data_IF_299572685443
#
_entry.id   IF_299572685443
#
_cell.length_a   1.000
_cell.length_b   1.000
_cell.length_c   1.000
_cell.angle_alpha   90.00
_cell.angle_beta   90.00
_cell.angle_gamma   90.00
#
_symmetry.space_group_name_H-M   'P 1'
#
loop_
_entity.id
_entity.type
_entity.pdbx_description
1 polymer ?
#
# COMPACT_ATOMS: atom_id res chain seq x y z
N UNK A 1 -25.40 1.67 15.78
CA UNK A 1 -25.24 2.30 15.03
C UNK A 1 -24.08 0.84 13.67
N UNK A 2 -24.91 0.49 12.65
CA UNK A 2 -24.38 -0.94 11.93
C UNK A 2 -23.10 -0.37 11.82
N UNK A 3 -22.31 -1.87 11.91
CA UNK A 3 -21.16 -1.15 11.28
C UNK A 3 -20.48 -1.39 9.78
N UNK A 4 -20.58 -0.29 9.65
CA UNK A 4 -19.73 0.00 7.70
C UNK A 4 -18.31 -0.88 7.64
N UNK A 5 -18.80 -1.35 6.74
CA UNK A 5 -17.49 -1.99 6.31
C UNK A 5 -17.15 -1.78 4.62
N UNK A 6 -16.10 -1.37 5.00
CA UNK A 6 -15.00 -0.41 3.64
C UNK A 6 -14.51 -1.47 2.56
N UNK A 7 -14.45 -2.62 3.26
CA UNK A 7 -13.84 -3.85 2.08
C UNK A 7 -14.67 -4.90 1.83
N UNK A 8 -14.82 -4.80 0.68
CA UNK A 8 -15.74 -5.44 -0.41
C UNK A 8 -15.03 -6.99 -0.49
N UNK A 9 -15.73 -8.03 -0.77
CA UNK A 9 -14.62 -9.12 -1.05
C UNK A 9 -15.79 -10.24 -2.10
N UNK A 10 -15.80 -10.37 -2.90
CA UNK A 10 -16.16 -10.87 -4.11
C UNK A 10 -15.48 -12.04 -4.81
N UNK A 11 -15.82 -13.28 -5.17
CA UNK A 11 -15.03 -14.00 -5.92
C UNK A 11 -15.56 -14.09 -7.69
N UNK A 12 -15.40 -14.14 -8.49
CA UNK A 12 -15.43 -14.56 -9.98
C UNK A 12 -14.53 -15.50 -10.83
N UNK A 13 -15.00 -16.77 -10.96
CA UNK A 13 -14.27 -18.17 -11.30
C UNK A 13 -12.99 -18.16 -10.97
N UNK A 14 -12.72 -18.68 -9.87
CA UNK A 14 -10.92 -18.54 -9.35
C UNK A 14 -10.43 -17.26 -8.89
N UNK A 15 -11.09 -16.47 -9.00
CA UNK A 15 -10.25 -15.03 -9.11
C UNK A 15 -11.02 -14.32 -7.97
N UNK A 16 -10.56 -14.20 -6.75
CA UNK A 16 -11.13 -13.42 -5.32
C UNK A 16 -10.88 -11.82 -6.31
N UNK A 17 -11.85 -11.06 -5.64
CA UNK A 17 -11.68 -9.24 -5.65
C UNK A 17 -11.77 -8.80 -4.44
N UNK A 18 -10.87 -8.38 -3.91
CA UNK A 18 -10.79 -7.63 -2.82
C UNK A 18 -10.86 -6.12 -3.63
N UNK A 19 -12.13 -5.37 -2.93
CA UNK A 19 -12.34 -3.76 -2.77
C UNK A 19 -12.40 -2.93 -1.74
N UNK A 20 -11.56 -1.80 -1.57
CA UNK A 20 -11.50 -0.76 -1.23
C UNK A 20 -12.89 0.21 -1.32
N UNK A 21 -13.90 0.22 -0.85
CA UNK A 21 -14.74 1.18 -0.89
C UNK A 21 -15.33 2.38 -0.02
N UNK A 22 -14.13 3.28 0.14
CA UNK A 22 -14.24 4.45 0.73
C UNK A 22 -14.28 5.46 0.09
N UNK A 23 -15.18 5.62 -1.17
CA UNK A 23 -14.80 7.28 -1.81
C UNK A 23 -14.63 8.41 -1.64
N UNK A 24 -15.40 8.44 -0.71
CA UNK A 24 -15.69 10.14 -0.15
C UNK A 24 -14.22 9.98 0.70
N UNK A 25 -13.60 9.33 0.80
CA UNK A 25 -11.74 9.49 1.61
C UNK A 25 -11.05 9.71 1.01
N UNK A 26 -11.59 9.50 -0.57
CA UNK A 26 -10.00 8.75 -1.31
C UNK A 26 -9.27 7.36 -1.24
N UNK A 27 -10.69 6.28 -0.18
CA UNK A 27 -9.72 5.42 0.25
C UNK A 27 -8.54 5.16 1.19
N UNK A 28 -8.85 6.26 1.97
CA UNK A 28 -7.86 6.53 3.61
C UNK A 28 -8.23 5.75 3.85
N UNK A 29 -6.87 4.99 4.78
CA UNK A 29 -6.83 3.89 5.22
C UNK A 29 -6.66 3.79 7.15
N UNK A 30 -7.33 3.61 7.73
CA UNK A 30 -7.42 3.22 9.22
C UNK A 30 -7.32 1.85 9.80
N UNK A 31 -6.65 1.81 10.40
CA UNK A 31 -6.44 0.38 11.55
C UNK A 31 -7.50 -0.65 10.99
N UNK A 32 -8.64 -0.09 11.40
CA UNK A 32 -9.79 -0.83 11.30
C UNK A 32 -10.02 -1.46 9.72
N UNK A 33 -10.02 -0.70 9.17
CA UNK A 33 -9.75 -0.78 7.07
C UNK A 33 -8.69 -1.94 6.73
N UNK A 34 -7.35 -1.08 6.92
CA UNK A 34 -6.15 -2.35 6.98
C UNK A 34 -6.58 -3.79 7.62
N UNK A 35 -6.88 -3.87 8.86
CA UNK A 35 -7.14 -5.07 9.61
C UNK A 35 -8.85 -5.97 8.27
N UNK A 36 -9.35 -5.12 8.02
CA UNK A 36 -10.85 -5.88 7.61
C UNK A 36 -10.01 -6.17 5.95
N UNK A 37 -8.91 -5.19 5.50
CA UNK A 37 -8.38 -5.77 4.26
C UNK A 37 -7.03 -6.83 4.72
N UNK A 38 -6.64 -7.05 5.83
CA UNK A 38 -5.68 -7.89 5.87
C UNK A 38 -7.02 -9.64 5.86
N UNK A 39 -7.48 -9.11 6.61
CA UNK A 39 -9.34 -10.37 6.63
C UNK A 39 -9.64 -10.77 5.15
N UNK A 40 -9.32 -10.35 4.58
CA UNK A 40 -9.98 -10.51 2.99
C UNK A 40 -8.58 -11.10 2.60
N UNK A 41 -7.40 -10.91 2.95
CA UNK A 41 -6.71 -11.37 1.98
C UNK A 41 -6.24 -13.10 2.27
N UNK A 42 -6.55 -13.17 3.70
CA UNK A 42 -6.11 -14.07 4.26
C UNK A 42 -7.41 -15.04 3.78
N UNK A 43 -8.68 -14.48 4.29
CA UNK A 43 -9.89 -15.54 3.32
C UNK A 43 -9.59 -16.03 2.22
N UNK A 44 -9.02 -15.11 0.77
CA UNK A 44 -8.76 -15.22 -0.47
C UNK A 44 -7.26 -16.51 -0.62
N UNK A 45 -6.42 -16.22 0.48
CA UNK A 45 -5.50 -17.52 0.82
C UNK A 45 -5.84 -18.98 0.85
N UNK A 46 -6.73 -18.72 1.75
CA UNK A 46 -7.40 -19.95 2.65
C UNK A 46 -7.96 -20.55 1.54
N UNK A 47 -8.83 -20.14 0.78
CA UNK A 47 -10.07 -20.61 0.29
C UNK A 47 -9.44 -21.28 -1.26
N UNK A 48 -9.68 -22.90 -1.49
CA UNK A 48 -8.74 -23.61 -2.21
C UNK A 48 -9.54 -23.12 -3.79
N UNK A 49 -10.33 -22.54 -3.82
CA UNK A 49 -11.27 -22.40 -5.34
C UNK A 49 -10.90 -20.91 -5.92
N UNK A 50 -9.77 -20.49 -4.74
CA UNK A 50 -9.58 -19.06 -5.35
C UNK A 50 -8.00 -19.11 -5.73
N UNK A 51 -7.37 -19.21 -7.01
CA UNK A 51 -5.93 -19.02 -7.74
C UNK A 51 -5.08 -18.08 -7.78
N UNK A 52 -6.26 -16.57 -7.57
CA UNK A 52 -5.49 -15.13 -8.20
C UNK A 52 -6.37 -14.17 -7.41
N UNK A 53 -5.78 -13.18 -6.73
CA UNK A 53 -6.58 -12.53 -5.91
C UNK A 53 -6.11 -10.66 -6.94
N UNK A 54 -7.29 -10.24 -7.06
CA UNK A 54 -7.33 -8.55 -7.46
C UNK A 54 -7.73 -7.92 -6.42
N UNK A 55 -6.64 -6.70 -6.15
CA UNK A 55 -6.81 -5.75 -5.15
C UNK A 55 -7.48 -4.18 -5.82
N UNK A 56 -8.46 -3.90 -5.81
CA UNK A 56 -9.09 -2.60 -6.54
C UNK A 56 -9.82 -1.71 -5.40
N UNK A 57 -10.10 -0.83 -5.90
CA UNK A 57 -10.96 0.47 -4.98
C UNK A 57 -11.75 1.35 -5.82
N UNK A 58 -12.91 1.67 -5.10
CA UNK A 58 -13.81 2.42 -5.75
C UNK A 58 -13.54 4.09 -5.71
N UNK A 59 -14.58 5.03 -6.57
CA UNK A 59 -14.24 5.89 -6.86
C UNK A 59 -13.06 6.41 -7.55
N UNK A 60 -12.67 7.65 -7.48
CA UNK A 60 -11.80 8.46 -8.64
C UNK A 60 -10.38 7.67 -8.18
N UNK A 61 -10.07 7.45 -6.98
CA UNK A 61 -8.54 7.91 -6.40
C UNK A 61 -8.38 6.14 -5.88
N UNK A 62 -7.41 5.36 -5.80
CA UNK A 62 -6.58 4.29 -5.69
C UNK A 62 -6.51 4.00 -4.03
N UNK A 63 -5.71 5.18 -3.33
CA UNK A 63 -5.89 4.97 -1.90
C UNK A 63 -4.63 6.58 -1.84
N UNK A 64 -5.46 7.83 -1.01
CA UNK A 64 -4.52 8.90 -0.39
C UNK A 64 -3.89 8.58 0.97
N UNK A 65 -3.55 7.25 1.23
CA UNK A 65 -2.69 7.12 2.43
C UNK A 65 -3.56 6.75 3.54
N UNK A 66 -2.52 6.55 4.62
CA UNK A 66 -3.14 6.48 6.02
C UNK A 66 -4.20 7.72 6.61
N UNK A 67 -5.52 7.34 6.74
CA UNK A 67 -6.14 8.43 7.45
C UNK A 67 -5.33 9.44 8.83
N UNK A 68 -5.42 10.64 8.55
CA UNK A 68 -4.90 11.42 9.69
C UNK A 68 -5.89 12.23 10.14
N UNK A 69 -6.99 11.71 10.17
CA UNK A 69 -8.31 12.38 10.85
C UNK A 69 -8.63 12.34 12.78
N UNK A 70 -7.74 11.14 12.25
CA UNK A 70 -7.83 10.33 13.79
C UNK A 70 -9.26 9.69 14.45
N UNK A 71 -9.78 9.77 13.28
CA UNK A 71 -10.99 8.98 13.69
C UNK A 71 -11.17 7.62 13.06
N UNK A 72 -11.48 6.58 13.65
CA UNK A 72 -11.69 5.45 13.18
C UNK A 72 -13.48 5.21 12.77
N UNK A 73 -13.66 4.92 11.39
CA UNK A 73 -15.31 4.70 11.26
C UNK A 73 -15.48 3.51 11.30
N UNK A 74 -14.33 2.49 11.23
CA UNK A 74 -15.21 1.50 11.33
C UNK A 74 -15.30 0.74 12.72
N UNK A 75 -16.49 -0.15 12.89
CA UNK A 75 -17.37 0.34 14.19
C UNK A 75 -16.70 -0.70 14.96
N UNK A 76 -15.56 -1.57 14.69
CA UNK A 76 -15.21 -2.51 15.94
C UNK A 76 -14.51 -2.02 17.28
N UNK A 77 -14.13 -0.39 17.03
CA UNK A 77 -13.77 0.21 18.14
C UNK A 77 -11.83 -0.21 19.24
N UNK A 78 -11.67 -1.20 18.28
CA UNK A 78 -10.30 -1.78 18.15
C UNK A 78 -9.29 -1.00 17.56
N UNK A 79 -9.40 0.20 17.50
CA UNK A 79 -7.96 1.48 17.19
C UNK A 79 -6.82 0.30 17.59
N UNK A 80 -6.25 -0.28 17.00
CA UNK A 80 -4.71 -0.78 16.80
C UNK A 80 -4.14 0.70 16.78
N UNK A 81 -4.21 1.65 18.03
CA UNK A 81 -3.60 2.88 18.24
C UNK A 81 -2.27 2.74 19.13
N UNK A 82 -1.36 3.29 19.43
CA UNK A 82 0.04 3.21 19.82
C UNK A 82 -0.86 3.20 20.79
N UNK A 83 0.18 2.06 21.82
CA UNK A 83 -0.20 1.73 23.27
C UNK A 83 0.41 3.19 24.21
N UNK A 84 -0.22 3.61 25.20
CA UNK A 84 0.51 4.77 26.09
C UNK A 84 0.81 4.21 27.41
N UNK A 85 1.88 4.83 27.35
CA UNK A 85 2.44 4.65 28.55
C UNK A 85 2.30 5.40 29.97
N UNK A 86 1.68 5.32 31.02
CA UNK A 86 1.39 7.30 31.80
C UNK A 86 0.86 8.08 31.03
N UNK A 87 -0.35 7.72 29.55
CA UNK A 87 -0.48 9.41 28.93
C UNK A 87 0.43 9.38 28.01
N UNK A 88 1.63 8.92 27.90
CA UNK A 88 2.53 9.74 26.94
C UNK A 88 3.06 8.35 26.08
N UNK A 89 2.93 8.77 24.28
CA UNK A 89 3.41 8.36 23.64
C UNK A 89 4.98 8.44 23.56
N UNK A 90 5.91 7.02 23.81
CA UNK A 90 6.93 6.46 23.87
C UNK A 90 7.55 6.36 22.13
N UNK A 91 8.95 6.26 22.05
CA UNK A 91 8.81 5.71 20.26
C UNK A 91 8.95 4.13 19.62
N UNK A 92 8.93 3.37 21.16
CA UNK A 92 9.05 2.14 21.06
C UNK A 92 8.00 1.80 20.98
N UNK A 93 6.57 1.96 21.33
CA UNK A 93 5.37 1.74 21.76
C UNK A 93 4.75 1.95 19.99
N UNK A 94 5.30 3.35 19.41
CA UNK A 94 4.89 3.90 18.01
C UNK A 94 5.56 2.83 16.78
N UNK A 95 7.04 2.31 17.20
CA UNK A 95 7.52 1.13 16.53
C UNK A 95 6.90 0.22 16.61
N UNK A 96 6.56 -0.33 17.24
CA UNK A 96 5.48 -2.17 17.65
C UNK A 96 4.29 -1.53 17.20
N UNK A 97 3.90 -0.71 17.43
CA UNK A 97 2.15 -0.43 16.60
C UNK A 97 2.32 -0.40 14.87
N UNK A 98 3.49 0.27 14.34
CA UNK A 98 3.62 0.38 13.13
C UNK A 98 4.23 -0.76 12.37
N UNK A 99 4.80 -1.61 12.83
CA UNK A 99 5.64 -2.89 12.63
C UNK A 99 4.05 -3.80 12.38
N UNK A 100 3.59 -4.15 13.79
CA UNK A 100 2.31 -4.75 13.26
C UNK A 100 1.28 -4.33 12.50
N UNK A 101 0.82 -3.24 12.21
CA UNK A 101 -0.20 -2.68 11.86
C UNK A 101 -0.33 -2.05 10.66
N UNK A 102 1.14 -2.12 10.10
CA UNK A 102 1.36 -1.35 8.73
C UNK A 102 2.72 -2.75 7.51
N UNK A 103 3.72 -2.60 8.67
CA UNK A 103 4.79 -3.16 7.99
C UNK A 103 4.57 -4.76 7.59
N UNK A 104 3.84 -5.39 8.75
CA UNK A 104 3.83 -6.48 8.41
C UNK A 104 2.77 -7.20 7.77
N UNK A 105 1.58 -6.39 7.60
CA UNK A 105 0.31 -6.15 6.78
C UNK A 105 1.51 -6.35 4.68
N UNK A 106 1.67 -5.66 4.53
CA UNK A 106 2.58 -5.36 3.58
C UNK A 106 3.29 -6.39 2.94
N UNK A 107 4.23 -7.17 4.03
CA UNK A 107 4.61 -8.36 3.96
C UNK A 107 4.30 -9.72 4.01
N UNK A 108 2.98 -9.45 4.83
CA UNK A 108 2.03 -10.98 4.74
C UNK A 108 1.70 -10.77 3.24
N UNK A 109 0.75 -10.29 2.58
CA UNK A 109 0.15 -9.21 1.47
C UNK A 109 1.45 -10.15 0.35
N UNK A 110 2.60 -9.61 0.40
CA UNK A 110 3.86 -9.98 -0.23
C UNK A 110 3.49 -11.68 -0.59
N UNK A 111 3.77 -12.24 0.90
CA UNK A 111 4.05 -13.68 1.06
C UNK A 111 2.82 -14.73 0.74
N UNK A 112 1.64 -13.99 0.44
CA UNK A 112 0.51 -14.93 -0.25
C UNK A 112 1.13 -15.65 -1.52
N UNK A 113 1.00 -17.09 -1.63
CA UNK A 113 1.51 -18.09 -2.39
C UNK A 113 0.83 -17.89 -3.93
N UNK A 114 -0.85 -17.31 -3.80
CA UNK A 114 -1.54 -17.15 -5.09
C UNK A 114 -0.72 -16.15 -6.08
N UNK A 115 -1.05 -15.78 -7.02
CA UNK A 115 -0.53 -14.63 -7.84
C UNK A 115 -1.56 -13.31 -7.26
N UNK A 116 -1.50 -11.92 -7.04
CA UNK A 116 -1.50 -11.23 -7.26
C UNK A 116 -1.30 -9.79 -8.08
N UNK A 117 -2.65 -9.16 -8.17
CA UNK A 117 -2.90 -8.10 -9.35
C UNK A 117 -3.53 -6.96 -8.35
N UNK A 118 -3.07 -5.98 -8.74
CA UNK A 118 -3.44 -4.55 -8.09
C UNK A 118 -4.13 -3.22 -9.66
N UNK A 119 -4.89 -3.44 -9.37
CA UNK A 119 -5.85 -2.23 -10.53
C UNK A 119 -5.57 -0.85 -9.49
N UNK A 120 -4.85 -0.07 -10.09
CA UNK A 120 -4.53 1.46 -9.76
C UNK A 120 -4.81 2.12 -10.59
N UNK A 121 -6.00 3.15 -9.84
CA UNK A 121 -6.42 4.40 -10.61
C UNK A 121 -6.77 5.72 -10.26
N UNK A 122 -6.39 7.05 -10.96
CA UNK A 122 -6.18 8.21 -10.39
C UNK A 122 -5.12 8.18 -9.29
N UNK A 123 -5.16 8.41 -8.11
CA UNK A 123 -3.64 8.96 -7.06
C UNK A 123 -3.89 7.88 -5.87
N UNK A 124 -2.54 7.41 -5.79
CA UNK A 124 -2.15 6.50 -4.95
C UNK A 124 -0.87 7.07 -4.46
N UNK A 125 -1.31 7.60 -2.91
CA UNK A 125 -0.45 8.49 -1.98
C UNK A 125 -0.03 7.54 -0.93
N UNK A 126 1.35 8.18 -0.58
CA UNK A 126 2.06 7.40 0.57
C UNK A 126 1.70 5.69 0.91
N UNK A 127 1.16 5.52 1.79
CA UNK A 127 0.59 4.15 2.39
C UNK A 127 -0.08 3.72 1.19
N UNK A 128 -0.78 4.13 0.32
CA UNK A 128 -1.77 4.06 -1.13
C UNK A 128 -0.51 2.69 -1.95
N UNK A 129 1.01 3.23 -1.39
CA UNK A 129 2.01 2.55 -2.26
C UNK A 129 2.16 0.94 -1.54
N UNK A 130 1.70 1.27 -0.11
CA UNK A 130 2.03 -0.14 0.49
C UNK A 130 0.86 -1.12 0.07
N UNK A 131 -0.45 -0.53 -0.54
CA UNK A 131 -1.72 -1.66 -1.19
C UNK A 131 -1.13 -2.37 -2.47
N UNK A 132 -0.44 -1.38 -2.89
CA UNK A 132 -0.08 -1.80 -5.00
C UNK A 132 1.17 -2.82 -4.60
N UNK A 133 2.75 -2.51 -4.08
CA UNK A 133 3.81 -2.76 -4.01
C UNK A 133 3.97 -3.73 -3.85
N UNK A 134 2.89 -4.75 -2.30
CA UNK A 134 3.25 -6.18 -2.39
C UNK A 134 2.61 -7.42 -2.93
N UNK A 135 2.09 -6.36 -4.28
CA UNK A 135 1.02 -7.51 -5.52
C UNK A 135 1.95 -7.67 -6.41
N UNK A 136 2.03 -8.62 -6.96
CA UNK A 136 2.76 -9.23 -8.12
C UNK A 136 2.80 -8.83 -9.37
N UNK A 137 1.53 -8.05 -9.65
CA UNK A 137 1.16 -7.53 -10.83
C UNK A 137 0.91 -5.96 -10.52
N UNK A 138 1.14 -5.45 -11.03
CA UNK A 138 0.36 -3.77 -11.01
C UNK A 138 -0.29 -3.09 -12.40
N UNK A 139 -1.82 -3.00 -12.79
CA UNK A 139 -2.08 -2.81 -14.06
C UNK A 139 -2.48 -0.95 -13.77
N UNK A 140 -2.37 0.00 -14.16
CA UNK A 140 -2.60 1.23 -14.04
C UNK A 140 -3.97 1.82 -15.02
N UNK A 141 -4.62 2.77 -14.60
CA UNK A 141 -5.05 3.45 -15.38
C UNK A 141 -4.15 4.65 -16.05
N UNK A 142 -4.27 5.03 -17.22
CA UNK A 142 -3.56 6.21 -17.68
C UNK A 142 -3.87 7.67 -17.12
N UNK A 143 -4.65 7.51 -16.01
CA UNK A 143 -4.48 8.69 -15.07
C UNK A 143 -4.14 8.51 -13.63
N UNK A 144 -3.43 7.11 -13.54
CA UNK A 144 -2.86 6.93 -12.56
C UNK A 144 -1.37 7.77 -11.95
N UNK A 145 -1.15 8.59 -10.63
CA UNK A 145 -0.17 8.87 -9.99
C UNK A 145 0.40 8.32 -8.88
N UNK A 146 1.82 8.13 -8.89
CA UNK A 146 2.11 7.61 -7.28
C UNK A 146 2.90 8.59 -6.73
N UNK A 147 2.67 8.74 -5.20
CA UNK A 147 3.83 9.68 -4.63
C UNK A 147 3.88 9.15 -3.46
N UNK A 148 4.47 9.90 -3.13
CA UNK A 148 5.48 9.53 -1.33
C UNK A 148 6.05 11.29 -1.09
N UNK A 149 4.52 11.88 -0.29
CA UNK A 149 5.18 13.12 -0.21
C UNK A 149 5.45 12.73 1.66
N UNK A 150 5.71 12.01 2.06
CA UNK A 150 5.81 11.88 3.56
C UNK A 150 6.92 13.17 4.24
N UNK A 151 7.83 12.86 2.95
CA UNK A 151 9.22 13.78 3.32
C UNK A 151 9.30 15.33 3.68
N UNK A 152 7.61 15.91 3.04
CA UNK A 152 7.09 17.27 3.62
C UNK A 152 7.00 17.02 5.58
N UNK A 153 6.84 16.10 5.68
CA UNK A 153 6.18 15.55 7.36
C UNK A 153 7.49 15.44 8.16
N UNK A 154 8.50 15.31 7.53
CA UNK A 154 10.04 14.96 7.97
C UNK A 154 10.26 13.18 8.01
N UNK A 155 9.14 12.84 7.76
CA UNK A 155 9.50 11.41 7.30
C UNK A 155 10.04 11.01 6.06
N UNK A 156 11.09 10.04 5.84
CA UNK A 156 12.03 9.79 4.93
C UNK A 156 11.27 8.55 3.85
N UNK A 157 10.11 8.43 4.04
CA UNK A 157 9.34 7.48 3.05
C UNK A 157 8.28 6.88 3.80
N UNK A 158 7.37 6.16 2.95
CA UNK A 158 6.42 4.88 3.67
C UNK A 158 7.06 3.74 4.62
N UNK A 159 6.19 3.14 5.17
CA UNK A 159 6.73 2.07 6.20
C UNK A 159 7.46 1.04 5.31
N UNK A 160 6.59 0.55 4.39
CA UNK A 160 7.22 -0.52 3.01
C UNK A 160 8.07 0.38 2.08
N UNK A 161 9.38 0.22 2.27
CA UNK A 161 9.79 1.30 1.62
C UNK A 161 10.81 0.55 0.11
N UNK A 162 9.46 0.40 -0.86
CA UNK A 162 9.80 -0.55 -1.74
C UNK A 162 10.83 0.78 -3.13
N UNK A 163 10.73 1.97 -2.53
CA UNK A 163 10.98 3.01 -3.59
C UNK A 163 12.43 2.30 -4.66
N UNK A 164 13.79 1.99 -4.05
CA UNK A 164 14.29 1.89 -5.23
C UNK A 164 14.48 0.64 -6.14
N UNK A 165 13.62 -0.36 -5.43
CA UNK A 165 13.17 -1.89 -6.38
C UNK A 165 12.24 -1.36 -7.41
N UNK A 166 11.32 -0.58 -7.48
CA UNK A 166 9.88 -0.15 -7.80
C UNK A 166 10.83 0.55 -8.90
N UNK A 167 11.59 2.00 -8.71
CA UNK A 167 11.67 3.00 -9.50
C UNK A 167 13.19 2.68 -9.86
N UNK A 168 13.74 2.12 -9.33
CA UNK A 168 15.14 2.25 -9.45
C UNK A 168 15.72 3.59 -8.74
N UNK A 169 17.40 3.86 -8.85
CA UNK A 169 17.48 4.41 -7.45
C UNK A 169 17.57 6.36 -7.80
N UNK A 170 17.52 6.68 -8.72
CA UNK A 170 17.57 7.95 -8.87
C UNK A 170 15.85 8.42 -8.95
N UNK A 171 15.00 7.53 -10.00
CA UNK A 171 13.43 8.17 -9.63
C UNK A 171 13.46 8.18 -8.46
N UNK A 172 13.28 7.29 -7.64
CA UNK A 172 13.45 6.58 -6.27
C UNK A 172 13.46 8.17 -5.53
N UNK A 173 14.88 8.71 -5.49
CA UNK A 173 15.25 9.56 -4.97
C UNK A 173 14.72 11.05 -5.48
N UNK A 174 14.36 11.07 -6.85
CA UNK A 174 13.60 12.06 -7.78
C UNK A 174 11.89 12.30 -6.46
N UNK A 175 11.39 11.27 -6.52
CA UNK A 175 10.12 11.42 -5.86
C UNK A 175 10.18 11.60 -4.58
N UNK A 176 11.13 11.14 -3.96
CA UNK A 176 11.15 11.71 -2.27
C UNK A 176 11.92 13.63 -1.80
N UNK A 177 12.64 13.32 -2.60
CA UNK A 177 13.18 14.62 -2.82
C UNK A 177 12.10 15.46 -2.78
N UNK A 178 11.50 15.60 -3.83
CA UNK A 178 10.95 16.46 -4.50
C UNK A 178 9.33 16.44 -4.20
N UNK A 179 9.13 15.30 -3.45
CA UNK A 179 7.51 14.80 -3.06
C UNK A 179 6.78 14.96 -4.18
N UNK A 180 7.24 15.00 -5.40
CA UNK A 180 6.56 14.69 -6.45
C UNK A 180 6.21 13.36 -7.60
N UNK A 181 4.81 13.39 -7.91
CA UNK A 181 3.96 12.09 -8.45
C UNK A 181 4.89 11.87 -9.56
N UNK A 182 5.16 10.21 -9.93
CA UNK A 182 5.04 9.20 -11.39
C UNK A 182 4.10 8.98 -11.28
N UNK A 183 3.82 9.82 -13.08
CA UNK A 183 2.72 9.36 -13.93
C UNK A 183 2.91 7.74 -13.93
N UNK A 184 1.68 6.97 -14.61
CA UNK A 184 1.68 5.86 -14.94
C UNK A 184 2.52 5.30 -15.97
N UNK A 185 2.61 6.03 -17.02
CA UNK A 185 3.88 6.07 -18.29
C UNK A 185 5.46 5.91 -17.62
N UNK A 186 5.85 7.32 -16.65
CA UNK A 186 6.83 6.74 -15.69
C UNK A 186 7.00 5.40 -15.00
N UNK A 187 6.14 5.05 -14.71
CA UNK A 187 6.23 3.78 -13.64
C UNK A 187 5.97 2.61 -14.51
N UNK A 188 5.55 2.62 -16.08
CA UNK A 188 5.42 1.61 -16.95
C UNK A 188 6.85 1.54 -17.69
N UNK A 189 7.65 2.27 -17.66
CA UNK A 189 9.04 2.70 -18.48
C UNK A 189 9.71 2.38 -17.18
N UNK A 190 9.84 2.64 -15.56
CA UNK A 190 10.97 1.97 -14.84
C UNK A 190 10.38 0.77 -14.84
N UNK A 191 9.68 -0.21 -15.04
CA UNK A 191 9.18 -1.30 -14.95
C UNK A 191 8.58 -1.32 -13.53
N UNK A 192 7.60 -0.35 -12.60
CA UNK A 192 6.86 -0.23 -11.27
C UNK A 192 5.87 -1.30 -11.38
N UNK A 193 4.78 -0.87 -12.96
CA UNK A 193 3.95 -1.27 -13.49
C UNK A 193 4.24 -2.23 -14.98
N UNK A 194 3.35 -3.12 -14.73
CA UNK A 194 3.10 -4.08 -15.78
C UNK A 194 2.11 -3.55 -17.36
N UNK A 195 1.32 -3.12 -16.92
CA UNK A 195 0.58 -2.49 -18.06
C UNK A 195 -0.45 -0.95 -17.88
N UNK A 196 -0.30 -0.70 -18.51
CA UNK A 196 -1.39 0.92 -18.43
C UNK A 196 -2.29 0.93 -19.50
N UNK A 197 -3.64 1.22 -19.14
CA UNK A 197 -4.55 1.36 -20.04
C UNK A 197 -5.87 2.23 -20.04
N UNK A 198 -6.44 2.41 -20.36
CA UNK A 198 -7.85 3.54 -20.29
C UNK A 198 -8.28 3.46 -18.89
N UNK A 199 -8.70 4.53 -18.29
CA UNK A 199 -9.47 4.16 -16.90
C UNK A 199 -10.55 3.53 -17.21
N UNK A 200 -11.21 3.75 -17.89
CA UNK A 200 -12.57 3.16 -18.77
C UNK A 200 -12.45 1.66 -18.37
N UNK A 201 -11.12 0.70 -18.96
CA UNK A 201 -10.95 -0.34 -19.70
C UNK A 201 -10.08 -1.05 -18.62
N UNK A 202 -9.63 -0.37 -17.09
CA UNK A 202 -8.49 -1.00 -16.19
C UNK A 202 -9.49 -2.27 -15.25
N UNK A 203 -10.95 -2.20 -15.24
CA UNK A 203 -11.49 -3.11 -14.72
C UNK A 203 -11.35 -4.76 -15.43
N UNK A 204 -11.95 -4.41 -16.44
CA UNK A 204 -12.18 -5.52 -17.81
C UNK A 204 -11.03 -6.09 -18.11
N UNK A 205 -9.69 -5.45 -17.91
CA UNK A 205 -8.26 -5.71 -18.71
C UNK A 205 -8.32 -6.34 -17.79
N UNK A 206 -7.78 -6.07 -16.30
CA UNK A 206 -7.04 -6.68 -15.30
C UNK A 206 -7.85 -8.05 -14.75
N UNK A 207 -9.24 -8.01 -14.47
CA UNK A 207 -10.00 -9.32 -14.95
C UNK A 207 -9.30 -10.22 -15.82
N UNK A 208 -9.59 -9.92 -17.50
CA UNK A 208 -8.86 -10.35 -18.49
C UNK A 208 -7.69 -11.31 -18.02
N UNK A 209 -6.54 -10.12 -17.56
CA UNK A 209 -5.39 -10.95 -16.88
C UNK A 209 -5.34 -11.81 -15.94
N UNK A 210 -6.36 -11.21 -15.07
CA UNK A 210 -6.00 -12.43 -14.09
C UNK A 210 -6.58 -13.95 -14.13
N UNK A 211 -7.89 -13.70 -15.15
CA UNK A 211 -8.16 -15.38 -15.68
C UNK A 211 -7.39 -16.00 -16.68
N UNK A 212 -7.09 -15.08 -17.31
CA UNK A 212 -5.12 -15.65 -17.78
C UNK A 212 -4.35 -16.53 -16.48
N UNK A 213 -4.46 -15.84 -15.92
CA UNK A 213 -3.00 -16.33 -14.68
C UNK A 213 -3.50 -17.49 -14.06
N UNK A 214 -4.99 -17.21 -14.04
CA UNK A 214 -5.50 -19.04 -13.44
C UNK A 214 -5.76 -20.22 -14.16
N UNK A 215 -5.89 -19.72 -15.54
CA UNK A 215 -5.69 -21.69 -16.09
C UNK A 215 -4.30 -21.48 -16.01
N UNK A 216 -3.32 -21.17 -15.56
CA UNK A 216 -1.74 -21.71 -14.85
C UNK A 216 -1.93 -22.67 -14.33
N UNK A 217 -0.92 -23.57 -14.15
CA UNK A 217 -1.44 -24.60 -13.10
C UNK A 217 -0.78 -24.00 -11.34
N UNK A 218 -1.47 -23.89 -10.68
CA UNK A 218 -1.42 -22.95 -9.15
C UNK A 218 -0.32 -23.34 -8.29
N UNK A 219 0.27 -24.53 -8.70
CA UNK A 219 1.72 -24.89 -8.28
C UNK A 219 2.86 -24.81 -8.35
N UNK A 220 2.71 -24.35 -10.12
CA UNK A 220 3.71 -23.88 -10.74
C UNK A 220 3.53 -22.47 -10.45
N UNK A 221 2.82 -21.78 -10.57
CA UNK A 221 2.38 -19.79 -9.87
C UNK A 221 3.23 -19.87 -8.62
N UNK A 222 2.40 -20.76 -7.87
CA UNK A 222 2.93 -20.50 -6.72
C UNK A 222 4.72 -20.70 -6.64
N UNK A 223 5.24 -21.46 -6.96
CA UNK A 223 6.54 -22.14 -7.16
C UNK A 223 7.38 -21.03 -8.09
N UNK A 224 6.75 -20.35 -9.06
CA UNK A 224 7.56 -18.86 -9.73
C UNK A 224 7.25 -18.17 -8.92
N UNK A 225 6.22 -17.29 -8.06
CA UNK A 225 6.33 -17.14 -7.54
C UNK A 225 7.58 -16.73 -6.29
N UNK A 226 7.66 -17.49 -5.52
CA UNK A 226 8.32 -17.83 -4.55
C UNK A 226 9.77 -17.65 -5.08
N UNK A 227 10.37 -18.39 -6.42
CA UNK A 227 11.16 -18.27 -7.17
C UNK A 227 12.13 -16.81 -6.90
N UNK A 228 11.04 -16.11 -7.83
CA UNK A 228 10.85 -14.56 -7.93
C UNK A 228 11.41 -14.07 -6.64
N UNK A 229 10.54 -14.06 -5.47
CA UNK A 229 10.36 -13.32 -4.44
C UNK A 229 11.84 -13.53 -3.77
N UNK A 230 12.05 -15.00 -3.32
CA UNK A 230 13.34 -15.26 -3.12
C UNK A 230 14.72 -14.88 -3.40
N UNK A 231 14.70 -14.54 -4.83
CA UNK A 231 15.81 -14.15 -5.69
C UNK A 231 16.00 -12.67 -5.15
N UNK A 232 14.55 -11.66 -5.06
CA UNK A 232 14.78 -10.72 -5.11
C UNK A 232 14.90 -10.36 -2.95
N UNK A 233 15.01 -11.18 -2.37
CA UNK A 233 15.41 -11.33 -1.08
C UNK A 233 16.75 -11.83 -1.24
N UNK A 234 17.41 -12.59 -1.37
CA UNK A 234 18.81 -13.07 -1.75
C UNK A 234 19.40 -11.95 -2.13
N UNK A 235 18.93 -11.36 -3.07
CA UNK A 235 19.38 -9.52 -3.47
C UNK A 235 19.41 -8.56 -2.57
N UNK A 236 19.03 -9.00 -1.12
CA UNK A 236 18.81 -7.95 -0.08
C UNK A 236 17.78 -6.98 0.23
N UNK A 237 16.36 -7.59 -0.76
CA UNK A 237 15.05 -6.78 -0.44
C UNK A 237 14.60 -6.80 0.72
N UNK A 238 14.55 -7.67 1.61
CA UNK A 238 13.96 -7.80 3.02
C UNK A 238 14.60 -6.89 4.18
N UNK A 239 15.77 -6.97 3.70
CA UNK A 239 17.01 -6.50 4.18
C UNK A 239 16.74 -5.15 4.27
N UNK A 240 16.72 -4.64 3.25
CA UNK A 240 16.69 -2.94 2.65
C UNK A 240 15.22 -2.27 3.77
N UNK A 241 14.14 -3.31 3.19
CA UNK A 241 13.06 -2.87 4.03
C UNK A 241 12.79 -2.98 5.01
N UNK A 242 13.84 -3.63 6.24
CA UNK A 242 14.22 -3.57 7.85
C UNK A 242 15.21 -2.05 7.71
N UNK A 243 15.99 -2.46 7.29
CA UNK A 243 16.81 -0.84 7.17
C UNK A 243 16.19 0.56 7.21
N UNK A 244 14.95 0.64 5.95
CA UNK A 244 14.39 1.80 5.66
C UNK A 244 13.60 1.89 6.82
N UNK A 245 12.77 0.72 7.65
CA UNK A 245 11.72 0.85 8.79
C UNK A 245 12.53 1.82 9.79
N UNK A 246 13.86 1.43 9.98
CA UNK A 246 14.40 1.51 11.10
C UNK A 246 14.22 3.28 10.95
N UNK A 247 15.27 3.54 9.45
CA UNK A 247 15.57 5.02 9.37
C UNK A 247 14.16 5.91 9.31
N UNK A 248 12.74 5.00 8.87
CA UNK A 248 11.37 5.97 8.75
C UNK A 248 10.87 6.25 10.09
N UNK A 249 10.93 5.56 11.50
CA UNK A 249 11.41 5.88 12.37
C UNK A 249 12.11 6.46 13.63
N UNK A 250 13.25 6.93 12.73
CA UNK A 250 14.32 8.15 12.84
C UNK A 250 13.48 9.39 13.20
N UNK A 251 12.60 9.41 12.22
CA UNK A 251 11.69 10.52 11.18
C UNK A 251 10.70 11.10 12.99
N UNK A 252 10.23 10.00 13.34
CA UNK A 252 9.15 9.55 14.10
C UNK A 252 9.81 10.36 15.77
N UNK A 253 11.08 9.79 16.23
CA UNK A 253 11.79 9.95 17.49
C UNK A 253 12.03 11.19 17.34
N UNK A 254 12.41 12.08 16.07
CA UNK A 254 12.72 13.21 15.82
C UNK A 254 11.62 14.21 16.30
N UNK A 255 10.76 13.72 15.27
CA UNK A 255 9.50 14.31 15.59
C UNK A 255 8.66 14.53 16.94
N UNK A 256 8.88 13.60 17.79
CA UNK A 256 8.01 13.66 18.88
C UNK A 256 9.00 14.41 19.85
N UNK A 257 10.42 14.50 19.49
CA UNK A 257 11.65 15.54 20.26
C UNK A 257 11.10 16.56 19.68
N UNK A 258 11.30 17.01 19.27
CA UNK A 258 11.27 18.48 18.55
C UNK A 258 10.12 19.09 18.89
N UNK A 259 8.74 18.33 18.76
CA UNK A 259 7.35 18.52 18.90
C UNK A 259 6.71 19.01 20.31
N UNK A 260 7.57 18.23 21.16
CA UNK A 260 6.55 17.25 22.50
C UNK A 260 5.78 16.40 22.35
N UNK A 261 5.69 15.44 21.43
CA UNK A 261 4.96 14.52 21.38
C UNK A 261 4.09 13.94 19.57
N UNK A 262 4.26 14.88 18.99
CA UNK A 262 3.31 14.62 17.94
C UNK A 262 4.52 13.82 16.94
N UNK A 263 4.17 13.08 16.18
CA UNK A 263 4.81 11.30 15.19
C UNK A 263 5.25 12.56 13.85
N UNK A 264 4.75 13.72 13.63
CA UNK A 264 5.55 14.61 12.18
C UNK A 264 5.39 15.55 12.67
N UNK A 265 6.60 16.63 12.11
CA UNK A 265 7.36 18.06 12.15
C UNK A 265 6.20 18.64 12.02
N UNK A 266 5.74 18.58 10.92
CA UNK A 266 4.59 19.60 9.73
C UNK A 266 3.80 18.57 9.51
N UNK A 267 2.56 19.09 9.34
CA UNK A 267 1.27 18.52 8.52
C UNK A 267 0.48 19.57 7.99
N UNK A 268 1.60 19.84 6.71
CA UNK A 268 0.76 20.72 5.78
C UNK A 268 -0.03 20.69 4.79
N UNK A 269 -0.87 19.85 4.61
CA UNK A 269 -1.93 18.85 3.45
C UNK A 269 -2.15 19.91 2.27
N UNK A 270 -2.13 21.21 2.81
CA UNK A 270 -2.23 21.96 1.41
C UNK A 270 -0.88 22.24 0.53
N UNK A 271 0.29 21.96 1.18
CA UNK A 271 1.78 21.79 0.67
C UNK A 271 1.69 20.86 0.02
N UNK A 272 1.56 19.26 0.71
CA UNK A 272 1.77 17.95 0.30
C UNK A 272 0.34 18.21 -0.75
N UNK A 273 -0.41 18.47 -0.97
CA UNK A 273 -1.35 18.75 -2.28
C UNK A 273 -1.19 19.06 -3.45
N UNK A 274 -0.61 20.55 -2.93
CA UNK A 274 0.37 21.10 -3.93
C UNK A 274 1.50 20.65 -4.56
N UNK A 275 2.26 20.05 -4.02
CA UNK A 275 3.30 19.04 -4.70
C UNK A 275 2.87 18.08 -5.09
N UNK A 276 1.96 17.44 -5.54
CA UNK A 276 1.58 16.81 -5.82
C UNK A 276 0.81 16.61 -7.38
N UNK A 277 1.01 18.35 -7.74
CA UNK A 277 0.04 19.37 -8.76
C UNK A 277 1.21 19.45 -9.67
N UNK A 278 2.40 19.50 -9.29
CA UNK A 278 4.01 20.13 -10.00
C UNK A 278 4.20 18.44 -10.85
N UNK A 279 4.50 18.94 -11.98
CA UNK A 279 5.50 18.08 -12.84
C UNK A 279 6.51 18.54 -13.17
#
# INVERSE_FOLDING_TARGET
>A
MTAQHFVRYDVDDKVAVITLDRPDAANAQTAGILKDLDDAWRRADEDPEVRVIVLTTTGKHFSAGHDMTGVDPSADGRALGPRRTDGKLLAEDYYDWETRGYLEYARRWRDIPKPTIAAVQGKCIAAGLMLCWPCDLIVAADNAQFSDPVGLMGIMGVEYHAHTWELGPRKAKEMLFTAGSVTAEEALRSGMVNHVVPLDELRSFTMTLAHRVAQTDPWALRLAKRAVNHTMDTMGFSTAIDSCFDMHHLGHIRALAATGGKTVVMADLERMKAAGRTK
#
